data_IF_980224531595
#
_entry.id   IF_980224531595
#
_cell.length_a   1.000
_cell.length_b   1.000
_cell.length_c   1.000
_cell.angle_alpha   90.00
_cell.angle_beta   90.00
_cell.angle_gamma   90.00
#
_symmetry.space_group_name_H-M   'P 1'
#
loop_
_entity.id
_entity.type
_entity.pdbx_description
1 polymer ?
#
# COMPACT_ATOMS: atom_id res chain seq x y z
N UNK A 1 25.12 12.48 8.35
CA UNK A 1 24.88 12.22 6.65
C UNK A 1 23.14 12.39 6.39
N UNK A 2 22.65 12.97 5.76
CA UNK A 2 21.22 13.62 5.60
C UNK A 2 20.50 11.78 4.97
N UNK A 3 19.56 11.04 5.64
CA UNK A 3 19.20 9.96 5.23
C UNK A 3 18.28 10.47 3.77
N UNK A 4 18.58 9.90 2.73
CA UNK A 4 17.51 10.60 1.65
C UNK A 4 16.32 10.04 1.63
N UNK A 5 15.48 11.49 1.44
CA UNK A 5 13.73 10.70 2.01
C UNK A 5 13.08 11.12 0.29
N UNK A 6 11.98 10.14 0.25
CA UNK A 6 11.29 10.09 -0.78
C UNK A 6 10.80 11.17 -1.52
N UNK A 7 10.62 11.17 -2.49
CA UNK A 7 9.91 12.55 -3.42
C UNK A 7 8.46 11.76 -3.49
N UNK A 8 7.45 12.65 -2.94
CA UNK A 8 6.00 12.36 -3.51
C UNK A 8 5.83 12.61 -4.38
N UNK A 9 4.88 11.83 -5.41
CA UNK A 9 4.23 11.99 -7.16
C UNK A 9 2.90 12.02 -6.68
N UNK A 10 2.22 11.99 -7.66
CA UNK A 10 0.98 11.75 -8.09
C UNK A 10 0.55 11.39 -9.17
N UNK A 11 -0.32 10.50 -10.12
CA UNK A 11 -0.98 10.31 -11.74
C UNK A 11 -2.09 10.04 -11.58
N UNK A 12 -2.80 10.79 -12.26
CA UNK A 12 -4.50 10.65 -12.30
C UNK A 12 -4.50 9.70 -13.16
N UNK A 13 -5.77 8.43 -12.84
CA UNK A 13 -5.91 7.28 -13.24
C UNK A 13 -7.75 7.53 -12.99
N UNK A 14 -7.96 6.39 -14.20
CA UNK A 14 -9.22 6.33 -14.20
C UNK A 14 -10.02 5.66 -13.92
N UNK A 15 -11.65 5.75 -13.56
CA UNK A 15 -12.31 4.45 -13.17
C UNK A 15 -13.71 4.28 -13.84
N UNK A 16 -14.62 3.93 -14.03
CA UNK A 16 -15.91 3.46 -14.72
C UNK A 16 -16.47 4.76 -13.97
N UNK A 17 -16.19 5.18 -13.11
CA UNK A 17 -16.91 6.12 -11.80
C UNK A 17 -16.35 8.14 -12.22
N UNK A 18 -15.26 7.44 -12.84
CA UNK A 18 -14.42 9.20 -12.99
C UNK A 18 -13.27 8.83 -12.32
N UNK A 19 -12.24 9.98 -12.65
CA UNK A 19 -11.18 10.62 -12.35
C UNK A 19 -10.71 10.09 -10.71
N UNK A 20 -9.72 9.28 -10.59
CA UNK A 20 -8.88 9.39 -8.86
C UNK A 20 -7.79 9.96 -9.42
N UNK A 21 -6.98 10.42 -8.02
CA UNK A 21 -5.85 10.49 -7.62
C UNK A 21 -4.79 9.42 -7.50
N UNK A 22 -3.86 8.84 -7.82
CA UNK A 22 -3.08 7.62 -7.21
C UNK A 22 -1.58 8.53 -6.22
N UNK A 23 -1.27 8.23 -5.69
CA UNK A 23 -0.01 9.04 -5.26
C UNK A 23 1.06 8.05 -5.29
N UNK A 24 2.33 8.38 -5.03
CA UNK A 24 3.50 7.67 -5.30
C UNK A 24 4.48 8.20 -4.70
N UNK A 25 5.51 7.36 -4.03
CA UNK A 25 6.79 7.74 -3.48
C UNK A 25 8.03 7.69 -3.88
N UNK A 26 8.82 8.03 -4.86
CA UNK A 26 10.00 7.94 -5.77
C UNK A 26 11.47 8.08 -5.02
N UNK A 27 11.88 7.15 -4.73
CA UNK A 27 13.43 6.68 -5.00
C UNK A 27 14.72 6.74 -5.28
N UNK A 28 15.72 7.31 -5.27
CA UNK A 28 17.12 7.41 -6.10
C UNK A 28 16.70 8.43 -7.09
N UNK A 29 17.99 8.19 -7.84
CA UNK A 29 17.73 9.13 -9.36
C UNK A 29 16.53 8.95 -10.07
N UNK A 30 15.75 10.10 -10.44
CA UNK A 30 14.52 9.86 -11.42
C UNK A 30 14.68 9.66 -12.53
N UNK A 31 16.68 9.69 -13.49
CA UNK A 31 16.87 9.28 -14.59
C UNK A 31 17.20 7.93 -14.86
N UNK A 32 17.50 7.47 -13.66
CA UNK A 32 17.99 5.55 -13.71
C UNK A 32 16.83 4.88 -14.18
N UNK A 33 17.07 3.96 -15.54
CA UNK A 33 16.08 3.66 -15.99
C UNK A 33 15.85 2.30 -15.65
N UNK A 34 16.69 2.23 -14.65
CA UNK A 34 16.32 0.42 -13.75
C UNK A 34 15.40 1.01 -12.69
N UNK A 35 14.00 0.52 -12.87
CA UNK A 35 13.00 1.11 -11.85
C UNK A 35 12.38 -0.65 -11.28
N UNK A 36 12.20 -0.16 -10.30
CA UNK A 36 11.55 -1.41 -9.15
C UNK A 36 9.93 -0.62 -8.69
N UNK A 37 9.40 -1.68 -8.81
CA UNK A 37 8.11 -0.88 -8.75
C UNK A 37 7.82 -1.89 -7.36
N UNK A 38 7.66 -1.50 -5.94
CA UNK A 38 7.56 -1.64 -4.71
C UNK A 38 5.88 -1.69 -4.31
N UNK A 39 5.03 -2.88 -4.07
CA UNK A 39 3.91 -2.61 -4.22
C UNK A 39 2.89 -3.59 -2.45
N UNK A 40 2.30 -3.00 -2.17
CA UNK A 40 2.14 -3.30 -0.55
C UNK A 40 0.93 -4.06 -0.34
N UNK A 41 0.96 -4.48 0.83
CA UNK A 41 -0.36 -5.10 0.85
C UNK A 41 -1.76 -4.17 1.48
N UNK A 42 -3.09 -5.26 1.38
CA UNK A 42 -3.96 -4.62 1.43
C UNK A 42 -4.43 -3.38 2.26
N UNK A 43 -4.54 -3.29 3.64
CA UNK A 43 -4.47 -2.02 3.70
C UNK A 43 -3.08 -1.46 4.81
N UNK A 44 -1.91 -1.50 3.91
CA UNK A 44 -0.63 -0.93 3.65
C UNK A 44 -0.46 0.22 2.93
N UNK A 45 0.36 0.61 2.86
CA UNK A 45 0.65 1.85 1.79
C UNK A 45 2.11 1.68 1.07
N UNK A 46 2.46 2.74 0.91
CA UNK A 46 3.84 3.02 0.22
C UNK A 46 5.19 3.28 0.98
N UNK A 47 5.06 3.43 1.82
CA UNK A 47 5.97 4.16 2.86
C UNK A 47 6.73 2.86 3.75
N UNK A 48 5.63 1.16 3.47
CA UNK A 48 6.10 0.21 3.75
C UNK A 48 7.68 -0.15 3.41
N UNK A 49 8.23 0.16 2.30
CA UNK A 49 9.25 -0.30 1.49
C UNK A 49 10.45 1.02 1.96
N UNK A 50 9.66 1.91 2.74
CA UNK A 50 10.78 2.50 2.85
C UNK A 50 12.36 2.16 3.28
N UNK A 51 13.10 1.45 3.92
CA UNK A 51 13.75 0.44 4.34
C UNK A 51 14.47 -0.16 3.36
N UNK A 52 13.79 -1.02 2.38
CA UNK A 52 14.16 -1.61 0.99
C UNK A 52 14.44 -0.46 0.21
N UNK A 53 13.27 0.38 -0.25
CA UNK A 53 13.82 1.47 -1.45
C UNK A 53 14.90 2.16 -1.19
N UNK A 54 15.51 2.29 0.08
CA UNK A 54 16.47 3.23 0.61
C UNK A 54 17.82 2.67 -0.08
N UNK A 55 17.84 0.75 0.45
CA UNK A 55 18.92 0.39 0.17
C UNK A 55 19.04 -0.08 -1.77
N UNK A 56 17.66 0.06 -1.63
CA UNK A 56 17.97 -0.70 -3.78
C UNK A 56 18.21 0.91 -4.17
N UNK A 57 18.24 2.58 -3.75
CA UNK A 57 18.11 3.78 -4.79
C UNK A 57 19.08 4.05 -5.08
N UNK A 58 20.48 3.14 -4.51
CA UNK A 58 21.73 3.74 -5.63
C UNK A 58 22.12 2.76 -6.75
N UNK A 59 20.78 1.89 -6.85
CA UNK A 59 21.47 0.97 -7.90
C UNK A 59 19.87 1.75 -8.88
N UNK A 60 18.81 1.70 -8.28
CA UNK A 60 17.25 1.82 -8.81
C UNK A 60 16.76 2.90 -8.36
N UNK A 61 15.76 3.28 -9.52
CA UNK A 61 14.96 4.09 -9.60
C UNK A 61 13.49 3.29 -8.42
N UNK A 62 13.10 3.34 -7.24
CA UNK A 62 12.18 3.26 -7.04
C UNK A 62 11.30 3.44 -6.58
N UNK A 63 9.87 3.18 -6.69
CA UNK A 63 8.34 3.67 -7.16
C UNK A 63 7.59 2.96 -5.80
N UNK A 64 6.89 3.56 -5.00
CA UNK A 64 6.29 2.67 -3.87
C UNK A 64 5.07 3.10 -4.22
N UNK A 65 3.79 3.22 -4.99
CA UNK A 65 2.57 3.64 -5.06
C UNK A 65 2.08 3.21 -3.79
N UNK A 66 1.13 4.21 -3.65
CA UNK A 66 0.13 4.41 -2.67
C UNK A 66 -1.27 3.81 -3.58
N UNK A 67 -1.77 2.87 -3.38
CA UNK A 67 -2.54 1.53 -4.12
C UNK A 67 -4.19 2.45 -3.47
N UNK A 68 -5.11 2.72 -4.57
CA UNK A 68 -6.06 3.32 -4.74
C UNK A 68 -7.14 3.11 -3.23
N UNK A 69 -7.38 4.50 -2.22
CA UNK A 69 -7.96 4.22 -0.87
C UNK A 69 -7.13 4.26 0.39
N UNK A 70 -5.62 4.48 -0.05
CA UNK A 70 -4.34 4.23 0.71
C UNK A 70 -3.63 5.26 0.95
N UNK A 71 -3.15 5.32 1.99
CA UNK A 71 -2.15 6.41 1.85
C UNK A 71 -2.79 7.92 1.66
N UNK A 72 -1.87 8.57 0.68
CA UNK A 72 -1.98 9.36 -0.26
C UNK A 72 -2.95 9.75 -1.42
N UNK A 73 -2.96 8.53 -1.78
CA UNK A 73 -4.46 8.53 -2.46
C UNK A 73 -5.67 8.92 -2.85
N UNK A 74 -6.80 9.16 -3.44
CA UNK A 74 -7.55 9.47 -3.51
C UNK A 74 -8.21 7.85 -3.00
N UNK A 75 -9.90 8.24 -2.63
CA UNK A 75 -11.00 6.87 -2.33
C UNK A 75 -11.56 7.18 -3.61
N UNK A 76 -12.50 5.80 -3.96
CA UNK A 76 -13.25 5.49 -4.94
C UNK A 76 -14.85 6.15 -4.10
N UNK A 77 -15.46 6.82 -5.26
CA UNK A 77 -17.35 7.07 -4.86
C UNK A 77 -18.12 5.50 -5.05
N UNK A 78 -17.34 4.78 -5.54
CA UNK A 78 -18.02 3.34 -5.33
C UNK A 78 -17.03 2.25 -5.08
N UNK A 79 -17.13 1.77 -3.69
CA UNK A 79 -16.25 0.70 -2.80
C UNK A 79 -16.10 -0.31 -3.66
N UNK A 80 -17.37 -0.71 -4.81
CA UNK A 80 -17.21 -2.12 -5.20
C UNK A 80 -16.11 -2.10 -6.37
N UNK A 81 -15.61 -1.25 -6.56
CA UNK A 81 -14.19 -0.90 -7.60
C UNK A 81 -13.02 -1.34 -6.59
N UNK A 82 -13.02 -0.82 -5.56
CA UNK A 82 -12.26 -1.87 -4.53
C UNK A 82 -11.34 -3.21 -4.96
N UNK A 83 -11.29 -3.09 -6.03
CA UNK A 83 -10.24 -4.96 -6.70
C UNK A 83 -9.12 -4.90 -7.54
N UNK A 84 -8.68 -5.95 -7.75
CA UNK A 84 -6.91 -5.98 -8.41
C UNK A 84 -7.34 -6.06 -10.27
N UNK A 85 -8.76 -5.60 -10.58
CA UNK A 85 -9.12 -5.39 -11.68
C UNK A 85 -8.54 -3.64 -12.04
N UNK A 86 -9.34 -2.90 -11.37
CA UNK A 86 -9.05 -1.02 -10.46
C UNK A 86 -7.36 -0.97 -10.67
N UNK A 87 -6.74 -1.69 -9.36
CA UNK A 87 -5.85 -1.77 -9.27
C UNK A 87 -4.62 -2.09 -10.06
N UNK A 88 -4.95 -2.98 -11.08
CA UNK A 88 -3.59 -3.14 -12.78
C UNK A 88 -4.26 -1.97 -13.38
N UNK A 89 -5.28 -1.66 -13.65
CA UNK A 89 -5.74 0.13 -14.62
C UNK A 89 -4.82 0.66 -13.90
N UNK A 90 -4.60 1.03 -12.73
CA UNK A 90 -3.88 1.69 -11.64
C UNK A 90 -2.19 2.11 -12.17
N UNK A 91 -2.11 0.61 -12.06
CA UNK A 91 -0.55 0.16 -12.18
C UNK A 91 -0.01 0.42 -13.78
N UNK A 92 -0.84 0.32 -14.54
CA UNK A 92 -0.55 0.37 -16.23
C UNK A 92 -0.40 1.96 -16.50
N UNK A 93 -1.20 2.32 -15.40
CA UNK A 93 -1.11 4.35 -15.39
C UNK A 93 0.31 4.68 -15.33
N UNK A 94 0.37 4.22 -14.35
CA UNK A 94 2.21 4.41 -13.36
C UNK A 94 3.22 3.77 -14.39
N UNK A 95 2.97 2.99 -14.78
CA UNK A 95 4.58 2.70 -15.53
C UNK A 95 3.89 3.28 -16.74
N UNK A 96 2.79 3.79 -17.55
CA UNK A 96 3.01 4.32 -18.56
C UNK A 96 3.53 6.08 -18.73
N UNK A 97 3.37 6.55 -16.76
CA UNK A 97 3.87 7.67 -16.34
C UNK A 97 5.43 7.66 -16.49
N UNK A 98 5.66 6.39 -16.10
CA UNK A 98 7.32 6.28 -15.90
C UNK A 98 8.16 6.29 -16.95
N UNK A 99 7.47 6.22 -17.85
CA UNK A 99 8.42 6.15 -19.41
C UNK A 99 9.76 5.08 -19.43
N UNK A 100 9.33 4.20 -19.19
CA UNK A 100 10.09 3.34 -18.85
C UNK A 100 9.74 1.62 -19.76
N UNK A 101 10.67 0.89 -20.68
CA UNK A 101 10.19 0.00 -21.19
C UNK A 101 9.98 -1.11 -20.49
N UNK A 102 10.47 -1.00 -19.11
CA UNK A 102 10.38 -2.48 -18.53
C UNK A 102 10.72 -2.12 -16.73
N UNK A 103 10.07 -2.77 -16.11
CA UNK A 103 10.05 -2.56 -14.53
C UNK A 103 10.26 -3.82 -13.98
N UNK A 104 11.46 -3.94 -12.86
CA UNK A 104 10.79 -4.87 -12.05
C UNK A 104 9.66 -4.78 -10.81
N UNK A 105 8.96 -5.85 -10.53
CA UNK A 105 8.12 -5.43 -9.42
C UNK A 105 8.04 -6.32 -7.99
N UNK A 106 8.44 -5.91 -6.72
CA UNK A 106 8.35 -6.34 -5.46
C UNK A 106 6.77 -5.91 -4.81
N UNK A 107 5.69 -7.25 -4.70
CA UNK A 107 4.54 -7.23 -4.14
C UNK A 107 4.49 -7.88 -2.81
N UNK A 108 3.97 -7.44 -2.03
CA UNK A 108 3.40 -8.01 -0.72
C UNK A 108 2.00 -8.15 -0.67
N UNK A 109 1.67 -9.52 -0.50
CA UNK A 109 0.01 -9.71 -1.02
C UNK A 109 -0.45 -9.49 -1.85
N UNK A 110 -1.77 -8.50 -1.46
CA UNK A 110 -2.34 -7.63 -2.16
C UNK A 110 -1.55 -7.14 -3.42
N UNK A 111 -0.68 -6.79 -2.96
CA UNK A 111 0.70 -5.96 -4.17
C UNK A 111 1.10 -7.12 -4.94
N UNK A 112 1.48 -8.48 -4.83
CA UNK A 112 2.03 -9.48 -5.38
C UNK A 112 0.59 -10.09 -6.28
N UNK A 113 -0.77 -10.00 -5.60
CA UNK A 113 -1.95 -10.34 -6.71
C UNK A 113 -1.93 -9.23 -7.66
N UNK A 114 -1.68 -8.28 -7.89
CA UNK A 114 -2.05 -7.41 -8.87
C UNK A 114 -0.63 -7.43 -9.60
N UNK A 115 0.70 -7.91 -8.82
CA UNK A 115 2.09 -7.91 -9.94
C UNK A 115 1.38 -9.45 -10.95
N UNK A 116 1.12 -10.20 -10.16
CA UNK A 116 0.80 -11.36 -11.17
C UNK A 116 -0.12 -11.30 -11.95
N UNK A 117 -1.54 -10.54 -12.03
CA UNK A 117 -2.44 -10.11 -12.91
C UNK A 117 -1.57 -9.06 -13.78
N UNK A 118 -0.97 -8.31 -13.60
CA UNK A 118 -0.24 -7.66 -14.46
C UNK A 118 0.75 -8.18 -15.43
N UNK A 119 1.61 -9.10 -14.84
CA UNK A 119 2.73 -9.93 -15.39
C UNK A 119 1.91 -10.87 -16.39
N UNK A 120 0.64 -11.23 -15.84
CA UNK A 120 -0.37 -12.65 -17.01
C UNK A 120 -0.52 -11.55 -18.60
N UNK A 121 -0.68 -10.19 -18.39
CA UNK A 121 -0.83 -9.77 -20.03
C UNK A 121 -0.19 -9.53 -21.04
N UNK A 122 -0.68 -9.64 -22.28
CA UNK A 122 0.24 -9.49 -23.59
C UNK A 122 0.94 -8.14 -23.45
N UNK A 123 2.63 -8.33 -23.48
CA UNK A 123 2.86 -6.63 -23.68
C UNK A 123 3.33 -6.53 -22.09
N UNK A 124 3.21 -7.44 -21.09
CA UNK A 124 3.51 -6.73 -19.73
C UNK A 124 4.78 -6.15 -19.47
N UNK A 125 5.12 -5.17 -19.26
CA UNK A 125 6.44 -4.50 -18.68
C UNK A 125 7.35 -5.14 -17.55
N UNK A 126 6.51 -6.04 -16.89
CA UNK A 126 7.61 -6.84 -15.80
C UNK A 126 8.29 -7.72 -16.16
N UNK A 127 9.41 -8.07 -16.03
CA UNK A 127 10.73 -8.84 -16.47
C UNK A 127 11.14 -9.51 -15.55
N UNK A 128 10.89 -9.00 -14.07
CA UNK A 128 10.90 -9.68 -12.47
C UNK A 128 10.35 -9.39 -11.84
N UNK A 129 9.49 -10.86 -11.04
CA UNK A 129 8.65 -10.73 -10.34
C UNK A 129 8.87 -11.06 -8.88
N UNK A 130 8.68 -10.57 -7.36
CA UNK A 130 8.91 -10.70 -6.30
C UNK A 130 7.90 -10.85 -5.48
N UNK A 131 7.22 -11.89 -5.30
CA UNK A 131 5.91 -12.37 -4.62
C UNK A 131 6.81 -12.44 -3.32
N UNK A 132 5.81 -11.50 -2.21
CA UNK A 132 6.24 -11.86 -0.90
C UNK A 132 4.90 -11.71 -0.34
N UNK A 133 4.84 -13.19 0.45
CA UNK A 133 3.39 -13.41 1.57
C UNK A 133 2.56 -13.96 0.63
N UNK A 134 2.73 -13.67 -0.58
CA UNK A 134 1.31 -14.55 -1.51
C UNK A 134 1.86 -15.72 -2.82
N UNK A 135 1.38 -16.13 -2.82
CA UNK A 135 1.23 -17.65 -3.97
C UNK A 135 -0.01 -17.33 -5.04
N UNK A 136 -0.14 -17.75 -6.27
CA UNK A 136 -1.39 -18.03 -6.82
C UNK A 136 -2.25 -18.56 -5.57
N UNK A 137 -2.46 -19.62 -5.06
CA UNK A 137 -3.61 -20.01 -4.12
C UNK A 137 -3.60 -19.41 -2.70
N UNK A 138 -4.78 -18.70 -3.01
CA UNK A 138 -5.44 -18.25 -1.50
C UNK A 138 -5.45 -18.60 -0.06
N UNK A 139 -5.25 -19.07 0.79
CA UNK A 139 -5.54 -20.03 2.26
C UNK A 139 -6.81 -20.04 2.45
N UNK A 140 -7.61 -20.52 2.69
CA UNK A 140 -9.30 -20.03 3.08
C UNK A 140 -9.39 -19.65 4.10
N UNK A 141 -8.59 -19.69 5.40
CA UNK A 141 -8.14 -19.03 6.72
C UNK A 141 -7.95 -17.27 6.38
N UNK A 142 -7.29 -17.09 5.31
CA UNK A 142 -7.03 -16.06 5.39
C UNK A 142 -8.10 -14.77 5.41
N UNK A 143 -8.96 -14.94 4.41
CA UNK A 143 -10.42 -13.99 4.24
C UNK A 143 -10.75 -13.64 5.42
N UNK A 144 -11.32 -14.77 6.53
CA UNK A 144 -11.60 -13.95 7.75
C UNK A 144 -10.75 -13.91 8.67
N UNK A 145 -9.51 -14.08 8.44
CA UNK A 145 -8.58 -13.41 9.66
C UNK A 145 -8.45 -11.68 9.23
N UNK A 146 -8.45 -11.41 8.00
CA UNK A 146 -8.61 -10.30 7.22
C UNK A 146 -9.81 -9.26 7.58
N UNK A 147 -10.93 -9.82 7.74
CA UNK A 147 -12.09 -9.12 7.66
C UNK A 147 -12.24 -9.06 9.32
N UNK A 148 -11.45 -9.76 10.11
CA UNK A 148 -11.79 -9.43 11.84
C UNK A 148 -11.25 -7.98 12.30
N UNK A 149 -10.24 -7.44 10.73
CA UNK A 149 -10.13 -5.80 11.55
C UNK A 149 -9.77 -5.11 10.28
N UNK A 150 -10.23 -5.59 8.96
CA UNK A 150 -10.43 -4.74 7.32
C UNK A 150 -11.72 -3.84 7.69
N UNK A 151 -11.42 -2.47 7.70
CA UNK A 151 -12.87 -1.64 7.76
C UNK A 151 -13.51 -1.51 9.14
N UNK A 152 -12.98 -1.91 10.05
CA UNK A 152 -13.15 -1.63 11.38
C UNK A 152 -12.95 -0.81 11.96
N UNK A 153 -13.67 0.04 12.46
CA UNK A 153 -13.24 1.59 13.00
C UNK A 153 -12.49 1.29 14.14
N UNK A 154 -11.32 1.94 14.08
CA UNK A 154 -10.32 2.00 15.02
C UNK A 154 -9.77 3.46 15.32
N UNK A 155 -9.28 3.86 16.58
CA UNK A 155 -8.62 5.10 17.02
C UNK A 155 -8.00 4.43 18.60
N UNK A 156 -6.68 5.58 18.35
CA UNK A 156 -5.85 5.79 19.15
C UNK A 156 -5.10 6.55 19.70
N UNK A 157 -5.00 6.61 21.25
CA UNK A 157 -4.61 7.95 21.72
C UNK A 157 -3.31 8.49 21.16
N UNK A 158 -2.48 7.39 21.19
CA UNK A 158 -0.59 7.20 20.98
C UNK A 158 -0.56 6.63 19.71
N UNK A 159 0.80 6.70 19.41
CA UNK A 159 1.57 6.12 18.45
C UNK A 159 1.57 4.45 18.64
N UNK A 160 2.06 4.58 20.19
CA UNK A 160 2.50 3.24 20.95
C UNK A 160 1.52 2.03 20.90
N UNK A 161 -0.01 2.86 21.18
CA UNK A 161 -1.12 2.06 21.29
C UNK A 161 -1.34 1.86 20.01
N UNK A 162 -1.44 1.75 18.86
CA UNK A 162 -1.82 2.06 17.47
C UNK A 162 -0.43 0.68 16.86
N UNK A 163 0.89 0.97 17.65
CA UNK A 163 2.16 -0.10 17.44
C UNK A 163 1.78 -1.32 17.74
N UNK A 164 0.90 -1.33 18.98
CA UNK A 164 0.55 -2.47 20.12
C UNK A 164 -0.47 -3.25 18.86
N UNK A 165 -1.35 -2.73 18.79
CA UNK A 165 -2.80 -2.95 18.52
C UNK A 165 -2.43 -3.93 16.90
N UNK A 166 -1.47 -2.99 16.35
CA UNK A 166 -1.12 -3.51 14.79
C UNK A 166 0.31 -4.62 14.96
N UNK A 167 0.69 -4.82 15.48
CA UNK A 167 1.93 -5.84 16.28
C UNK A 167 1.01 -7.11 16.07
N UNK A 168 0.19 -6.73 16.67
CA UNK A 168 -0.76 -7.78 17.68
C UNK A 168 -1.90 -8.71 16.53
N UNK A 169 -1.66 -8.29 15.13
CA UNK A 169 -2.32 -8.80 13.81
C UNK A 169 -1.42 -8.86 13.20
N UNK A 170 -0.08 -8.82 13.11
CA UNK A 170 1.26 -8.95 12.42
C UNK A 170 2.05 -9.25 12.63
N UNK A 171 2.36 -9.96 13.37
CA UNK A 171 3.61 -10.98 14.54
C UNK A 171 3.67 -11.98 13.33
N UNK A 172 3.16 -12.68 12.38
CA UNK A 172 3.66 -12.99 11.15
C UNK A 172 4.50 -12.46 10.31
N UNK A 173 5.40 -11.78 10.18
CA UNK A 173 5.35 -10.51 9.96
C UNK A 173 7.42 -10.55 9.69
N UNK A 174 7.42 -11.59 11.03
CA UNK A 174 9.03 -11.87 11.68
C UNK A 174 9.25 -10.90 12.37
N UNK A 175 10.38 -11.09 13.27
CA UNK A 175 10.90 -10.56 14.62
C UNK A 175 11.59 -8.93 13.97
N UNK A 176 10.85 -8.24 15.02
CA UNK A 176 10.65 -6.20 14.60
C UNK A 176 11.11 -5.94 16.01
N UNK A 177 12.15 -5.19 16.19
CA UNK A 177 12.06 -4.38 17.55
C UNK A 177 11.04 -3.27 17.81
N UNK A 178 10.64 -2.70 18.71
CA UNK A 178 9.22 -1.49 18.78
C UNK A 178 9.92 -0.89 17.69
N UNK A 179 11.01 -0.04 17.93
CA UNK A 179 11.13 1.16 17.23
C UNK A 179 10.85 0.78 15.96
N UNK A 180 11.39 -0.18 14.91
CA UNK A 180 11.66 -0.58 13.86
C UNK A 180 9.74 -0.66 13.34
N UNK A 181 9.05 -1.11 14.35
CA UNK A 181 7.48 -1.25 14.46
C UNK A 181 7.17 -0.26 14.68
N UNK A 182 7.34 0.40 15.65
CA UNK A 182 6.50 2.41 15.35
C UNK A 182 7.00 2.58 14.19
N UNK A 183 8.22 2.74 13.21
CA UNK A 183 8.61 2.62 12.34
C UNK A 183 7.61 2.78 11.01
N UNK A 184 7.53 1.64 10.78
CA UNK A 184 6.12 1.14 10.09
C UNK A 184 4.89 1.48 10.48
N UNK A 185 4.48 1.77 12.05
CA UNK A 185 2.91 2.23 11.87
C UNK A 185 2.78 3.60 11.43
N UNK A 186 3.91 4.22 12.03
CA UNK A 186 3.58 5.72 12.07
C UNK A 186 2.81 6.28 10.66
N UNK A 187 3.46 5.89 9.25
CA UNK A 187 2.76 6.03 8.22
C UNK A 187 1.55 5.35 7.85
N UNK A 188 0.62 4.60 8.39
CA UNK A 188 -0.16 3.67 8.11
C UNK A 188 -1.45 4.72 9.09
N UNK A 189 -1.29 6.22 10.03
CA UNK A 189 -1.78 6.56 10.30
C UNK A 189 -1.72 7.88 10.33
N UNK A 190 -3.46 8.39 10.26
CA UNK A 190 -3.70 9.73 10.29
C UNK A 190 -3.75 10.35 11.14
N UNK A 191 -3.92 11.82 11.61
CA UNK A 191 -4.40 12.23 13.14
C UNK A 191 -5.76 11.97 13.07
N UNK A 192 -6.35 12.18 13.74
CA UNK A 192 -7.98 12.22 13.99
C UNK A 192 -8.51 12.74 15.26
N UNK A 193 -9.83 13.26 15.68
CA UNK A 193 -10.69 13.24 16.86
C UNK A 193 -11.47 12.60 16.98
N UNK A 194 -12.00 12.29 17.83
CA UNK A 194 -13.37 11.50 18.57
C UNK A 194 -13.88 12.26 19.76
N UNK A 195 -15.69 11.86 19.54
CA UNK A 195 -15.75 12.19 20.81
C UNK A 195 -15.91 11.32 22.36
N UNK A 196 -15.61 12.01 23.34
CA UNK A 196 -15.34 11.52 24.51
C UNK A 196 -16.02 12.08 25.67
N UNK A 197 -15.65 11.50 26.76
CA UNK A 197 -17.17 12.18 27.87
C UNK A 197 -16.45 13.33 28.26
N UNK A 198 -15.19 14.47 28.30
CA UNK A 198 -15.08 15.30 28.74
C UNK A 198 -14.61 16.47 27.30
N UNK A 199 -15.13 15.60 26.08
CA UNK A 199 -14.83 16.76 25.27
C UNK A 199 -14.24 15.81 24.09
N UNK A 200 -13.58 16.62 22.78
CA UNK A 200 -12.83 15.45 21.82
C UNK A 200 -11.68 15.41 22.58
N UNK A 201 -11.35 14.50 22.26
CA UNK A 201 -10.34 13.18 21.91
C UNK A 201 -9.41 13.42 20.76
N UNK A 202 -8.04 13.79 20.82
CA UNK A 202 -6.84 13.68 19.60
C UNK A 202 -5.68 12.42 19.92
N UNK A 203 -6.30 11.92 18.31
CA UNK A 203 -5.24 10.64 18.48
C UNK A 203 -5.04 10.63 17.13
N UNK A 204 -5.23 8.70 16.56
CA UNK A 204 -4.98 8.81 15.28
C UNK A 204 -6.28 7.30 14.74
N UNK A 205 -6.43 7.44 13.11
CA UNK A 205 -6.92 6.66 13.06
C UNK A 205 -5.92 5.85 11.57
N UNK A 206 -6.50 4.54 11.39
CA UNK A 206 -6.07 3.92 10.12
C UNK A 206 -5.80 5.38 8.98
N UNK A 207 -4.85 5.32 8.22
CA UNK A 207 -4.37 5.45 6.84
C UNK A 207 -4.99 4.86 5.33
N UNK A 208 -6.24 4.99 5.80
CA UNK A 208 -7.04 3.76 4.27
C UNK A 208 -8.55 4.29 4.63
N UNK A 209 -9.20 3.72 3.29
CA UNK A 209 -10.62 4.16 2.72
C UNK A 209 -11.51 2.45 3.93
N UNK A 210 -11.79 2.63 4.47
CA UNK A 210 -12.48 1.89 5.08
C UNK A 210 -13.23 0.84 4.71
N UNK A 211 -14.10 1.44 3.53
CA UNK A 211 -14.89 0.84 2.26
C UNK A 211 -14.15 -0.29 1.30
N UNK A 212 -12.79 -0.09 1.40
CA UNK A 212 -12.14 -1.27 0.82
C UNK A 212 -12.23 -2.81 1.37
N UNK A 213 -12.94 -3.23 2.57
CA UNK A 213 -13.57 -3.81 3.05
C UNK A 213 -14.41 -4.55 2.17
N UNK A 214 -15.74 -3.64 1.51
CA UNK A 214 -16.56 -4.03 0.67
C UNK A 214 -16.64 -5.15 0.14
N UNK A 215 -15.72 -5.33 -1.48
CA UNK A 215 -15.81 -6.18 -2.11
C UNK A 215 -14.96 -7.81 -1.34
N UNK A 216 -13.89 -7.37 -0.39
CA UNK A 216 -13.61 -8.59 0.49
C UNK A 216 -15.10 -9.61 1.13
N UNK A 217 -16.00 -8.63 1.71
CA UNK A 217 -16.70 -8.98 2.44
C UNK A 217 -17.96 -9.96 1.19
N UNK A 218 -17.68 -9.27 0.13
CA UNK A 218 -18.76 -9.77 -1.08
C UNK A 218 -18.08 -10.92 -1.69
N UNK A 219 -16.86 -11.32 -1.11
CA UNK A 219 -16.28 -12.52 -1.80
C UNK A 219 -16.28 -13.77 -0.62
N UNK A 220 -16.91 -13.53 0.24
CA UNK A 220 -17.21 -14.74 1.31
C UNK A 220 -18.79 -14.76 1.22
#
# INVERSE_FOLDING_TARGET
MNTPEPRLHHVTCASPVGLHRMAYWEWGDAANPRVVVCVHGLSRQGRDFDTLARDLSSDYRVICPDVVGRGRSGWLPDPRLYGVPTYVADMVTLVARLNVPEVHWVGTSMGGLIGIALAAQQGTPITRLVLNDVGPVIEPGFIPRVLGYLGVPAFWRTLEEAAEATWAISRGFGPHTLEQWQALTRHQLVPAEQDGPAGKLSGFKPHYDPAIAVPVRAAT
#
